data_IF_548979643474
#
_entry.id   IF_548979643474
#
_cell.length_a   1.000
_cell.length_b   1.000
_cell.length_c   1.000
_cell.angle_alpha   90.00
_cell.angle_beta   90.00
_cell.angle_gamma   90.00
#
_symmetry.space_group_name_H-M   'P 1'
#
loop_
_entity.id
_entity.type
_entity.pdbx_description
1 polymer ?
#
# COMPACT_ATOMS: atom_id res chain seq x y z
N UNK A 1 -2.03 3.29 -4.71
CA UNK A 1 -2.07 4.00 -3.68
C UNK A 1 -1.17 3.08 -2.71
N UNK A 2 -0.62 3.64 -1.87
CA UNK A 2 0.34 3.13 -0.23
C UNK A 2 -0.47 3.48 0.57
N UNK A 3 -1.31 2.97 1.17
CA UNK A 3 -1.85 2.89 2.59
C UNK A 3 -0.33 2.43 4.07
N UNK A 4 -0.19 2.86 4.31
CA UNK A 4 0.93 3.30 5.87
C UNK A 4 1.27 2.26 6.25
N UNK A 5 1.95 1.31 7.13
CA UNK A 5 1.89 0.90 8.13
C UNK A 5 0.67 0.93 9.07
N UNK A 6 0.25 0.24 9.82
CA UNK A 6 -1.19 0.26 10.53
C UNK A 6 -2.24 0.81 10.56
N UNK A 7 -2.37 0.96 8.45
CA UNK A 7 -3.78 1.86 8.15
C UNK A 7 -3.67 0.59 6.75
N UNK A 8 -5.19 0.22 7.00
CA UNK A 8 -5.89 -0.92 6.58
C UNK A 8 -7.66 -0.37 5.80
N UNK A 9 -8.03 -0.41 4.75
CA UNK A 9 -9.14 -0.58 4.35
C UNK A 9 -9.51 -1.45 2.88
N UNK A 10 -9.71 -2.72 3.52
CA UNK A 10 -10.30 -3.70 2.04
C UNK A 10 -11.52 -2.56 1.14
N UNK A 11 -12.80 -1.90 1.70
CA UNK A 11 -13.14 -1.61 0.87
C UNK A 11 -12.81 -0.20 -0.15
N UNK A 12 -11.82 0.39 0.73
CA UNK A 12 -11.34 1.79 -0.20
C UNK A 12 -10.21 1.08 -1.00
N UNK A 13 -9.29 -0.10 -0.61
CA UNK A 13 -8.55 -0.71 -1.41
C UNK A 13 -9.35 -1.45 -3.21
N UNK A 14 -10.22 -1.63 -2.65
CA UNK A 14 -11.03 -2.24 -3.87
C UNK A 14 -12.08 -0.99 -4.85
N UNK A 15 -12.27 -0.29 -4.43
CA UNK A 15 -12.64 0.96 -4.69
C UNK A 15 -11.57 1.50 -5.59
N UNK A 16 -10.25 1.26 -5.32
CA UNK A 16 -9.12 2.25 -6.16
C UNK A 16 -8.61 0.69 -6.74
N UNK A 17 -8.40 -0.66 -6.79
CA UNK A 17 -8.59 -1.47 -7.47
C UNK A 17 -9.02 -1.51 -8.82
N UNK A 18 -10.89 -0.88 -8.26
CA UNK A 18 -11.61 -1.18 -9.48
C UNK A 18 -11.72 -0.12 -10.79
N UNK A 19 -10.89 1.03 -9.93
CA UNK A 19 -10.48 1.80 -10.89
C UNK A 19 -8.82 1.90 -11.55
N UNK A 20 -8.46 0.63 -11.61
CA UNK A 20 -7.02 0.49 -12.16
C UNK A 20 -5.72 0.79 -11.07
N UNK A 21 -6.17 1.13 -10.30
CA UNK A 21 -5.08 1.91 -9.51
C UNK A 21 -4.41 0.32 -8.48
N UNK A 22 -3.01 0.59 -8.96
CA UNK A 22 -1.88 -0.52 -7.83
C UNK A 22 -2.60 -0.44 -6.53
N UNK A 23 -2.58 -1.19 -5.74
CA UNK A 23 -2.80 -0.77 -4.20
C UNK A 23 -2.08 -1.64 -3.36
N UNK A 24 -1.37 -1.50 -2.22
CA UNK A 24 -0.72 -1.91 -1.28
C UNK A 24 -0.95 -1.17 0.20
N UNK A 25 -1.33 -2.51 1.27
CA UNK A 25 -1.59 -1.80 2.69
C UNK A 25 -0.85 -2.20 3.17
N UNK A 26 -0.65 -1.82 4.72
CA UNK A 26 -0.19 -2.25 5.75
C UNK A 26 1.77 -2.40 5.78
N UNK A 27 2.09 -1.12 5.26
CA UNK A 27 3.28 -1.37 4.87
C UNK A 27 4.36 0.12 4.81
N UNK A 28 5.47 0.62 5.35
CA UNK A 28 6.06 1.62 5.78
C UNK A 28 6.65 1.58 4.18
N UNK A 29 6.93 2.73 3.52
CA UNK A 29 7.86 2.84 2.76
C UNK A 29 9.21 2.95 2.66
N UNK A 30 9.91 3.72 3.99
CA UNK A 30 11.02 3.56 4.52
C UNK A 30 11.66 1.89 4.65
N UNK A 31 10.31 1.68 5.35
CA UNK A 31 11.13 0.44 5.19
C UNK A 31 10.96 -0.85 3.84
N UNK A 32 10.39 -0.51 3.25
CA UNK A 32 10.31 -1.59 2.04
C UNK A 32 11.26 -1.10 1.19
N UNK A 33 11.72 0.46 1.36
CA UNK A 33 12.98 0.94 0.46
C UNK A 33 13.93 0.59 0.92
N UNK A 34 14.04 0.42 2.18
CA UNK A 34 15.45 0.13 2.72
C UNK A 34 15.85 -1.66 2.90
N UNK A 35 14.80 -2.29 2.20
CA UNK A 35 14.74 -3.66 1.89
C UNK A 35 15.35 -3.92 1.37
N UNK A 36 14.67 -3.43 -0.14
CA UNK A 36 15.05 -3.28 -1.39
C UNK A 36 16.23 -2.54 -2.13
N UNK A 37 17.10 -2.20 -1.50
CA UNK A 37 18.07 -1.08 -1.83
C UNK A 37 19.36 -1.39 -0.78
N UNK A 38 19.28 -2.88 -0.50
CA UNK A 38 20.48 -3.29 0.45
C UNK A 38 20.45 -4.49 -0.88
#
# INVERSE_FOLDING_TARGET
IWMQEGVTDEAAAQRAREAGLFVVMDTCILKQHRRLMR
#
